data_IF_140705769713
#
_entry.id   IF_140705769713
#
_cell.length_a   1.000
_cell.length_b   1.000
_cell.length_c   1.000
_cell.angle_alpha   90.00
_cell.angle_beta   90.00
_cell.angle_gamma   90.00
#
_symmetry.space_group_name_H-M   'P 1'
#
loop_
_entity.id
_entity.type
_entity.pdbx_description
1 polymer ?
#
# COMPACT_ATOMS: atom_id res chain seq x y z
N UNK A 1 5.26 27.03 2.72
CA UNK A 1 5.59 25.60 2.84
C UNK A 1 4.30 25.58 2.10
N UNK A 2 4.46 24.05 1.69
CA UNK A 2 3.96 22.83 1.29
C UNK A 2 3.15 21.62 1.97
N UNK A 3 2.69 20.92 1.09
CA UNK A 3 1.54 20.07 1.59
C UNK A 3 1.72 18.38 1.02
N UNK A 4 2.55 17.82 1.88
CA UNK A 4 1.73 16.38 1.59
C UNK A 4 0.83 15.70 1.96
N UNK A 5 -0.19 15.26 0.96
CA UNK A 5 -1.05 14.77 0.99
C UNK A 5 -1.03 12.95 1.27
N UNK A 6 -1.51 12.64 2.59
CA UNK A 6 -1.10 11.15 2.49
C UNK A 6 -2.41 10.50 1.95
N UNK A 7 -2.39 9.78 1.22
CA UNK A 7 -3.88 8.82 1.12
C UNK A 7 -3.51 7.41 0.98
N UNK A 8 -4.13 7.22 2.13
CA UNK A 8 -3.81 5.91 2.99
C UNK A 8 -4.42 4.84 2.44
N UNK A 9 -3.83 3.79 2.57
CA UNK A 9 -4.56 2.66 2.26
C UNK A 9 -5.54 2.00 3.70
N UNK A 10 -6.71 1.64 2.74
CA UNK A 10 -7.92 1.20 4.20
C UNK A 10 -7.31 0.54 5.44
N UNK A 11 -7.31 1.17 6.51
CA UNK A 11 -7.23 0.96 7.50
C UNK A 11 -7.85 -0.42 8.02
N UNK A 12 -6.94 -1.58 8.53
CA UNK A 12 -7.83 -2.95 8.88
C UNK A 12 -7.12 -3.50 10.03
N UNK A 13 -7.85 -3.67 11.07
CA UNK A 13 -7.11 -4.00 12.58
C UNK A 13 -6.66 -5.17 12.31
N UNK A 14 -5.37 -5.30 12.88
CA UNK A 14 -4.34 -6.35 12.99
C UNK A 14 -4.29 -6.82 11.88
N UNK A 15 -3.90 -5.76 10.98
CA UNK A 15 -3.16 -6.03 9.68
C UNK A 15 -1.59 -5.05 9.39
N UNK A 16 -1.29 -4.89 8.82
CA UNK A 16 -0.07 -4.30 8.27
C UNK A 16 -0.99 -2.77 7.84
N UNK A 17 -1.90 -2.88 7.29
CA UNK A 17 -2.45 -1.43 6.73
C UNK A 17 -3.04 -0.68 7.69
N UNK A 18 -3.45 -0.74 9.50
CA UNK A 18 -3.30 -0.41 10.14
C UNK A 18 -2.38 0.28 10.60
N UNK A 19 -0.45 -0.46 10.53
CA UNK A 19 0.29 -0.04 10.95
C UNK A 19 0.76 0.96 10.42
N UNK A 20 0.39 1.02 8.95
CA UNK A 20 1.34 1.89 8.03
C UNK A 20 -0.02 3.35 7.89
N UNK A 21 -0.88 3.05 8.36
CA UNK A 21 -2.11 3.96 8.08
C UNK A 21 -1.48 5.23 9.82
N UNK A 22 -0.95 4.66 10.86
CA UNK A 22 -0.97 5.04 11.86
C UNK A 22 0.66 5.80 12.26
N UNK A 23 1.60 4.93 11.46
CA UNK A 23 2.73 5.21 11.84
C UNK A 23 3.21 6.13 10.40
N UNK A 24 2.78 6.39 8.85
CA UNK A 24 3.55 6.37 8.10
C UNK A 24 3.64 8.16 8.64
N UNK A 25 1.97 8.87 8.62
CA UNK A 25 2.27 10.34 9.20
C UNK A 25 3.21 10.86 9.95
N UNK A 26 3.40 9.87 11.55
CA UNK A 26 4.29 10.15 12.17
C UNK A 26 5.78 10.25 12.09
N UNK A 27 6.26 8.85 11.01
CA UNK A 27 7.37 9.13 10.61
C UNK A 27 7.65 10.09 9.94
N UNK A 28 6.68 10.77 8.97
CA UNK A 28 6.70 11.48 8.06
C UNK A 28 7.05 13.29 8.76
N UNK A 29 6.18 13.56 9.87
CA UNK A 29 7.04 14.45 10.81
C UNK A 29 7.86 14.40 11.08
N UNK A 30 8.56 13.41 11.80
CA UNK A 30 9.71 13.64 12.29
C UNK A 30 10.64 13.90 11.31
N UNK A 31 10.82 13.31 10.10
CA UNK A 31 11.75 13.71 9.15
C UNK A 31 11.99 14.83 8.41
N UNK A 32 10.41 15.80 8.48
CA UNK A 32 10.45 16.72 7.94
C UNK A 32 11.19 17.79 9.41
N UNK A 33 10.94 17.54 10.37
CA UNK A 33 11.10 18.35 11.49
C UNK A 33 13.05 18.00 11.63
N UNK A 34 13.55 16.76 11.55
CA UNK A 34 14.95 16.56 11.40
C UNK A 34 16.17 17.02 10.22
N UNK A 35 15.45 16.98 9.22
CA UNK A 35 15.82 17.59 7.94
C UNK A 35 15.77 19.35 8.03
N UNK A 36 14.44 19.50 8.51
CA UNK A 36 14.09 21.00 8.87
C UNK A 36 13.53 21.63 7.30
N UNK A 37 13.09 20.71 6.98
CA UNK A 37 11.92 21.02 5.76
C UNK A 37 10.73 21.49 5.83
N UNK A 38 10.44 22.32 4.44
CA UNK A 38 9.03 23.22 4.72
C UNK A 38 8.04 22.49 4.10
N UNK A 39 7.53 21.70 4.45
CA UNK A 39 6.25 20.65 4.29
C UNK A 39 5.31 20.24 5.55
N UNK A 40 4.16 20.46 5.87
CA UNK A 40 3.47 19.43 6.75
C UNK A 40 2.31 18.47 6.50
N UNK A 41 2.10 17.55 6.87
CA UNK A 41 1.61 16.06 6.61
C UNK A 41 0.04 16.41 6.44
N UNK A 42 -0.88 15.65 5.72
CA UNK A 42 -1.89 15.83 5.42
C UNK A 42 -2.44 14.53 5.52
N UNK A 43 -3.58 13.66 6.09
CA UNK A 43 -4.26 12.33 5.67
C UNK A 43 -5.38 12.73 5.24
N UNK A 44 -5.83 11.81 4.02
CA UNK A 44 -6.78 12.04 3.07
C UNK A 44 -7.41 10.76 3.51
N UNK A 45 -8.56 10.89 4.60
CA UNK A 45 -8.86 9.64 4.63
C UNK A 45 -10.37 9.15 3.58
N UNK A 46 -10.90 8.26 3.29
CA UNK A 46 -11.91 7.63 3.00
C UNK A 46 -12.66 7.33 4.12
N UNK A 47 -14.04 7.10 3.24
CA UNK A 47 -15.06 7.00 4.18
C UNK A 47 -15.56 5.25 4.41
N UNK A 48 -15.42 5.32 5.62
CA UNK A 48 -15.75 3.68 6.09
C UNK A 48 -17.05 2.99 5.90
N UNK A 49 -17.18 2.03 5.23
CA UNK A 49 -18.27 1.40 4.21
C UNK A 49 -18.74 0.17 4.90
N UNK A 50 -19.43 -0.07 5.69
CA UNK A 50 -20.05 -1.47 6.48
C UNK A 50 -20.84 -2.26 5.45
N UNK A 51 -20.82 -3.40 4.26
CA UNK A 51 -21.52 -3.56 3.44
C UNK A 51 -22.35 -4.58 4.24
N UNK A 52 -23.86 -4.44 3.98
CA UNK A 52 -24.90 -6.13 4.13
C UNK A 52 -24.49 -7.42 3.60
N UNK A 53 -23.37 -7.26 2.33
CA UNK A 53 -23.24 -8.48 1.89
C UNK A 53 -21.58 -8.17 1.71
N UNK A 54 -21.06 -9.01 3.06
CA UNK A 54 -19.78 -9.43 2.24
C UNK A 54 -19.11 -10.11 1.21
N UNK A 55 -17.79 -9.52 0.47
CA UNK A 55 -17.25 -10.76 -0.75
C UNK A 55 -16.50 -12.10 -0.04
N UNK A 56 -17.17 -13.48 0.00
CA UNK A 56 -17.17 -14.55 0.49
C UNK A 56 -15.77 -14.78 -0.02
N UNK A 57 -14.95 -15.14 0.91
CA UNK A 57 -13.69 -15.92 0.80
C UNK A 57 -12.17 -14.70 0.57
N UNK A 58 -12.40 -13.02 -0.25
CA UNK A 58 -11.79 -12.22 0.12
C UNK A 58 -11.39 -11.74 1.48
N UNK A 59 -9.95 -11.51 1.24
CA UNK A 59 -9.82 -10.76 2.47
C UNK A 59 -10.38 -9.21 2.44
N UNK A 60 -10.38 -8.42 1.34
CA UNK A 60 -11.23 -7.32 1.39
C UNK A 60 -12.41 -7.18 0.89
N UNK A 61 -12.83 -6.27 1.21
CA UNK A 61 -14.51 -6.81 0.32
C UNK A 61 -14.16 -5.32 -0.59
N UNK A 62 -14.06 -5.90 -1.37
CA UNK A 62 -13.95 -5.16 -2.71
C UNK A 62 -14.70 -4.24 -2.90
N UNK A 63 -16.67 -3.93 -3.11
CA UNK A 63 -17.13 -2.89 -2.80
C UNK A 63 -16.75 -1.58 -1.98
N UNK A 64 -16.33 -2.41 -0.71
CA UNK A 64 -16.50 -1.62 0.23
C UNK A 64 -15.24 -0.56 0.56
N UNK A 65 -13.78 -1.45 -0.15
CA UNK A 65 -12.52 -0.28 -0.04
C UNK A 65 -12.75 0.28 -1.81
N UNK A 66 -13.83 0.60 -2.40
CA UNK A 66 -13.80 1.01 -3.57
C UNK A 66 -14.83 2.15 -3.05
N UNK A 67 -15.59 2.42 -1.81
CA UNK A 67 -16.16 2.90 -1.23
C UNK A 67 -15.09 4.16 -1.23
N UNK A 68 -14.35 3.55 -0.27
CA UNK A 68 -13.66 4.23 0.96
C UNK A 68 -12.18 5.04 0.15
N UNK A 69 -12.04 4.08 -1.27
CA UNK A 69 -10.66 4.71 -2.35
C UNK A 69 -11.90 6.22 -3.05
N UNK A 70 -13.35 5.89 -3.70
CA UNK A 70 -13.90 7.19 -4.69
C UNK A 70 -14.02 8.12 -3.09
N UNK A 71 -14.27 8.54 -1.85
CA UNK A 71 -14.53 8.90 -1.13
C UNK A 71 -12.96 9.91 -0.91
N UNK A 72 -12.05 9.12 -0.82
CA UNK A 72 -11.05 9.91 -1.22
C UNK A 72 -10.32 10.81 -2.45
N UNK A 73 -10.85 9.98 -3.04
CA UNK A 73 -11.07 10.43 -4.71
C UNK A 73 -11.78 12.04 -4.58
N UNK A 74 -13.00 11.69 -4.16
CA UNK A 74 -13.89 13.20 -3.64
C UNK A 74 -13.28 13.89 -3.36
N UNK A 75 -12.74 14.08 -1.74
CA UNK A 75 -12.33 14.82 -1.28
C UNK A 75 -10.89 15.87 -1.74
N UNK A 76 -9.78 14.74 -2.65
CA UNK A 76 -8.85 15.80 -2.89
C UNK A 76 -9.32 16.28 -4.00
N UNK A 77 -10.36 15.88 -5.11
CA UNK A 77 -10.85 16.57 -5.77
C UNK A 77 -11.75 18.15 -5.15
N UNK A 78 -12.00 17.93 -4.04
CA UNK A 78 -12.61 18.96 -3.41
C UNK A 78 -10.80 20.38 -3.37
N UNK A 79 -9.95 19.49 -2.69
CA UNK A 79 -9.13 20.47 -1.93
C UNK A 79 -8.67 21.24 -3.49
N UNK A 80 -8.43 20.60 -4.70
CA UNK A 80 -7.85 21.33 -5.94
C UNK A 80 -8.97 22.44 -6.45
N UNK A 81 -10.28 21.82 -6.15
CA UNK A 81 -11.62 22.71 -6.82
C UNK A 81 -11.52 24.52 -5.82
N UNK A 82 -10.94 24.24 -4.74
CA UNK A 82 -11.00 25.59 -3.58
C UNK A 82 -9.62 25.81 -3.16
N UNK A 83 -8.78 25.72 -4.30
CA UNK A 83 -6.75 26.36 -4.72
C UNK A 83 -6.83 25.65 -3.32
N UNK A 84 -6.48 24.90 -2.39
CA UNK A 84 -6.22 24.37 -1.20
C UNK A 84 -4.99 23.77 -1.60
N UNK A 85 -4.75 23.00 -3.01
CA UNK A 85 -3.55 22.24 -3.56
C UNK A 85 -2.57 23.29 -4.33
N UNK A 86 -1.25 22.79 -4.34
CA UNK A 86 -1.05 24.28 -4.62
C UNK A 86 0.61 23.31 -5.76
N UNK A 87 0.94 24.10 -6.14
CA UNK A 87 2.60 23.75 -7.04
C UNK A 87 3.43 23.44 -5.93
N UNK A 88 4.08 22.14 -5.90
CA UNK A 88 5.05 21.46 -5.20
C UNK A 88 4.48 20.97 -4.21
N UNK A 89 3.00 20.83 -3.98
CA UNK A 89 2.73 19.61 -3.00
C UNK A 89 2.92 18.12 -3.74
N UNK A 90 2.85 17.42 -2.53
CA UNK A 90 3.14 15.90 -3.24
C UNK A 90 1.99 15.10 -2.55
N UNK A 91 1.72 14.35 -3.37
CA UNK A 91 0.75 13.32 -3.09
C UNK A 91 1.24 11.60 -3.36
N UNK A 92 1.21 11.21 -1.60
CA UNK A 92 1.78 9.73 -0.71
C UNK A 92 0.71 9.35 -1.12
N UNK A 93 0.65 8.12 -2.01
CA UNK A 93 -0.21 6.94 -2.26
C UNK A 93 0.21 6.11 -1.42
N UNK A 94 -0.02 5.44 -0.17
CA UNK A 94 0.34 4.22 0.07
C UNK A 94 0.00 2.96 -0.12
N UNK A 95 -1.05 2.61 -1.16
CA UNK A 95 -1.28 1.26 -1.88
C UNK A 95 -1.94 2.20 -3.46
N UNK A 96 -0.49 1.89 -4.29
CA UNK A 96 -1.04 2.21 -5.44
C UNK A 96 -1.87 1.66 -6.49
N UNK A 97 -2.94 0.14 -6.05
CA UNK A 97 -3.96 -0.39 -6.41
C UNK A 97 -5.36 0.65 -6.39
N UNK A 98 -4.88 2.17 -6.70
CA UNK A 98 -5.74 2.95 -6.21
C UNK A 98 -6.36 3.90 -7.45
N UNK A 99 -7.56 4.17 -7.64
CA UNK A 99 -7.80 5.08 -9.42
C UNK A 99 -7.74 6.53 -8.86
N UNK A 100 -7.31 6.92 -7.52
CA UNK A 100 -6.96 8.40 -7.49
C UNK A 100 -6.07 8.66 -8.11
N UNK A 101 -5.24 8.09 -8.33
CA UNK A 101 -3.63 8.31 -9.29
C UNK A 101 -4.11 9.26 -10.56
N UNK A 102 -5.16 8.56 -11.36
CA UNK A 102 -5.09 9.24 -12.87
C UNK A 102 -6.06 10.75 -12.06
N UNK A 103 -7.01 10.72 -11.31
CA UNK A 103 -7.94 11.88 -11.13
C UNK A 103 -6.78 12.99 -10.35
N UNK A 104 -5.44 12.67 -9.86
CA UNK A 104 -4.71 13.92 -9.48
C UNK A 104 -3.87 14.60 -10.17
N UNK A 105 -2.99 13.44 -11.60
CA UNK A 105 -2.57 13.62 -12.33
C UNK A 105 -3.56 14.73 -12.99
N UNK A 106 -4.83 14.19 -13.81
CA UNK A 106 -5.85 14.90 -14.67
C UNK A 106 -5.62 16.39 -14.05
N UNK A 107 -6.17 16.69 -12.95
CA UNK A 107 -6.35 18.11 -12.21
C UNK A 107 -5.12 19.07 -12.34
N UNK A 108 -3.85 18.07 -11.48
CA UNK A 108 -2.67 18.62 -11.99
C UNK A 108 -2.23 19.46 -13.18
N UNK A 109 -2.31 18.59 -14.13
CA UNK A 109 -2.33 19.06 -16.05
C UNK A 109 -3.22 20.39 -16.39
N UNK A 110 -4.33 20.05 -15.82
CA UNK A 110 -5.62 20.74 -16.86
C UNK A 110 -5.39 21.80 -15.82
N UNK A 111 -5.23 21.95 -14.83
CA UNK A 111 -5.55 23.11 -13.57
C UNK A 111 -3.89 23.94 -13.70
N UNK A 112 -2.95 23.55 -14.48
CA UNK A 112 -1.68 23.78 -14.33
C UNK A 112 -1.17 24.73 -12.32
N UNK A 113 -0.99 22.71 -11.99
CA UNK A 113 -1.05 22.92 -10.75
C UNK A 113 -0.02 21.56 -10.51
N UNK A 114 1.12 22.07 -10.71
CA UNK A 114 2.16 20.89 -10.87
C UNK A 114 2.94 20.15 -9.24
N UNK A 115 2.28 18.70 -9.24
CA UNK A 115 2.12 18.28 -7.58
C UNK A 115 2.97 17.05 -8.29
N UNK A 116 3.97 16.55 -7.22
CA UNK A 116 4.18 15.32 -7.28
C UNK A 116 3.83 13.75 -6.67
N UNK A 117 3.63 12.85 -7.86
CA UNK A 117 2.81 11.67 -7.22
C UNK A 117 3.76 10.93 -7.02
N UNK A 118 3.45 9.79 -5.93
CA UNK A 118 4.49 8.95 -5.29
C UNK A 118 3.56 7.70 -4.77
N UNK A 119 3.65 6.67 -5.12
CA UNK A 119 2.90 5.49 -5.03
C UNK A 119 3.69 4.30 -4.47
N UNK A 120 3.36 3.39 -3.65
CA UNK A 120 3.59 2.76 -2.63
C UNK A 120 3.26 1.76 -3.57
N UNK A 121 3.78 0.43 -4.51
CA UNK A 121 3.23 -1.04 -4.72
C UNK A 121 3.10 -2.05 -3.75
N UNK A 122 2.07 -2.59 -3.42
CA UNK A 122 2.19 -3.91 -3.00
C UNK A 122 2.03 -5.09 -3.02
N UNK A 123 0.89 -5.14 -4.40
CA UNK A 123 0.54 -6.14 -5.45
C UNK A 123 -0.74 -5.44 -6.31
N UNK A 124 -0.73 -6.39 -7.17
CA UNK A 124 -1.21 -5.96 -8.61
C UNK A 124 -1.38 -7.14 -9.49
N UNK A 125 -2.26 -6.95 -10.04
CA UNK A 125 -2.56 -7.76 -11.55
C UNK A 125 -1.53 -8.04 -12.32
N UNK A 126 -0.47 -7.11 -12.71
CA UNK A 126 0.95 -7.93 -12.79
C UNK A 126 1.97 -8.76 -12.35
N UNK A 127 1.04 -9.28 -11.01
CA UNK A 127 1.41 -10.59 -10.12
C UNK A 127 0.63 -11.79 -10.53
N UNK A 128 0.75 -12.63 -11.25
CA UNK A 128 0.33 -13.69 -11.56
C UNK A 128 0.01 -14.91 -10.39
N UNK A 129 0.61 -14.24 -9.55
CA UNK A 129 -0.09 -14.90 -7.88
C UNK A 129 -0.92 -14.37 -6.99
N UNK A 130 -0.98 -13.61 -7.49
CA UNK A 130 -1.55 -12.31 -6.61
C UNK A 130 -3.08 -12.24 -6.98
N UNK A 131 -4.09 -11.81 -5.79
CA UNK A 131 -5.62 -12.32 -6.31
C UNK A 131 -6.18 -11.62 -7.29
N UNK A 132 -5.40 -10.34 -7.44
CA UNK A 132 -5.76 -9.61 -8.93
C UNK A 132 -5.36 -10.30 -10.16
N UNK A 133 -3.84 -10.43 -10.28
CA UNK A 133 -3.19 -11.38 -11.14
C UNK A 133 -4.55 -12.21 -11.80
N UNK A 134 -4.76 -13.17 -10.70
CA UNK A 134 -5.30 -14.65 -11.48
C UNK A 134 -6.72 -14.77 -11.42
N UNK A 135 -7.50 -13.32 -10.87
CA UNK A 135 -9.13 -13.50 -11.01
C UNK A 135 -9.54 -12.17 -11.88
N UNK A 136 -8.45 -11.36 -12.76
CA UNK A 136 -9.09 -10.77 -12.99
C UNK A 136 -8.33 -11.17 -15.04
N UNK A 137 -9.05 -10.58 -16.18
CA UNK A 137 -8.89 -10.60 -17.29
C UNK A 137 -7.08 -9.98 -17.58
N UNK A 138 -6.32 -10.11 -18.00
CA UNK A 138 -4.88 -9.32 -17.76
C UNK A 138 -5.23 -7.84 -18.95
N UNK A 139 -5.53 -7.90 -19.47
CA UNK A 139 -5.80 -7.08 -20.63
C UNK A 139 -5.78 -5.54 -20.26
N UNK A 140 -7.39 -5.60 -19.83
CA UNK A 140 -7.23 -4.15 -18.86
C UNK A 140 -6.72 -3.43 -17.73
N UNK A 141 -6.19 -4.22 -16.64
CA UNK A 141 -5.53 -4.22 -15.22
C UNK A 141 -4.36 -3.83 -15.86
N UNK A 142 -3.56 -4.36 -16.89
CA UNK A 142 -2.03 -4.32 -17.25
C UNK A 142 -2.04 -2.93 -18.09
N UNK A 143 -3.83 -2.67 -18.67
CA UNK A 143 -3.03 -1.56 -19.30
C UNK A 143 -3.42 0.32 -18.24
N UNK A 144 -3.95 -0.02 -17.38
CA UNK A 144 -4.47 1.03 -16.11
C UNK A 144 -3.29 1.14 -15.21
N UNK A 145 -2.77 -0.50 -14.87
CA UNK A 145 -1.13 -0.15 -13.75
C UNK A 145 -0.23 0.46 -14.40
N UNK A 146 -0.28 0.22 -15.65
CA UNK A 146 1.03 0.90 -16.40
C UNK A 146 0.83 2.27 -16.44
N UNK A 147 -0.71 3.11 -17.21
CA UNK A 147 -1.10 3.90 -17.23
C UNK A 147 -0.73 4.85 -15.46
N UNK A 148 -1.29 3.82 -14.18
CA UNK A 148 -0.88 4.69 -12.90
C UNK A 148 0.91 4.75 -12.54
N UNK A 149 1.52 3.99 -13.36
CA UNK A 149 3.32 3.80 -13.33
C UNK A 149 3.78 5.14 -13.75
N UNK A 150 3.22 5.47 -15.16
CA UNK A 150 3.50 6.67 -16.12
C UNK A 150 2.79 8.23 -14.98
N UNK A 151 1.73 7.76 -14.49
CA UNK A 151 1.55 9.33 -13.53
C UNK A 151 1.96 9.93 -12.77
N UNK A 152 2.27 8.22 -12.37
CA UNK A 152 3.31 8.69 -10.66
C UNK A 152 4.58 9.25 -11.10
N UNK A 153 5.23 10.45 -10.22
CA UNK A 153 6.59 10.64 -10.36
C UNK A 153 7.46 9.76 -9.88
N UNK A 154 7.36 8.90 -8.40
CA UNK A 154 8.26 7.87 -8.26
C UNK A 154 6.83 6.72 -7.65
N UNK A 155 7.93 5.26 -7.81
CA UNK A 155 7.23 4.20 -7.98
C UNK A 155 7.88 3.24 -7.17
N UNK A 156 7.09 2.81 -5.56
CA UNK A 156 8.28 2.31 -4.37
C UNK A 156 7.96 0.88 -4.19
N UNK A 157 8.84 -0.11 -4.11
CA UNK A 157 8.52 -0.90 -4.37
C UNK A 157 9.46 -1.89 -2.70
N UNK A 158 9.29 -2.80 -2.79
CA UNK A 158 9.71 -3.27 -0.92
C UNK A 158 10.92 -4.25 -1.53
N UNK A 159 11.25 -4.95 -2.80
CA UNK A 159 12.31 -5.43 -2.74
C UNK A 159 12.50 -5.67 -4.48
N UNK A 160 14.08 -5.27 -5.13
CA UNK A 160 14.24 -5.52 -6.36
C UNK A 160 13.45 -6.86 -7.22
N UNK A 161 13.04 -8.12 -6.39
CA UNK A 161 12.22 -8.77 -7.17
C UNK A 161 10.64 -8.51 -7.30
N UNK A 162 10.54 -7.38 -7.22
CA UNK A 162 9.14 -7.38 -6.71
C UNK A 162 9.24 -6.24 -8.13
N UNK A 163 9.74 -5.18 -7.96
CA UNK A 163 10.39 -3.96 -8.77
C UNK A 163 10.27 -4.82 -10.09
N UNK A 164 11.24 -5.40 -10.52
CA UNK A 164 11.55 -6.07 -11.62
C UNK A 164 10.71 -7.05 -12.24
N UNK A 165 10.04 -7.96 -11.66
CA UNK A 165 8.80 -8.58 -12.13
C UNK A 165 7.78 -7.51 -12.29
N UNK A 166 7.36 -6.24 -11.67
CA UNK A 166 6.44 -5.17 -12.50
C UNK A 166 7.03 -4.40 -13.97
N UNK A 167 8.02 -4.34 -13.32
CA UNK A 167 8.61 -3.50 -14.97
C UNK A 167 8.44 -4.84 -16.17
N UNK A 168 8.93 -5.55 -16.17
CA UNK A 168 8.44 -6.61 -16.89
C UNK A 168 7.64 -7.73 -17.36
N UNK A 169 6.62 -7.52 -16.33
CA UNK A 169 5.28 -8.33 -16.94
C UNK A 169 4.40 -7.23 -17.13
N UNK A 170 4.49 -5.78 -16.72
CA UNK A 170 3.71 -4.89 -17.61
C UNK A 170 4.83 -3.56 -18.95
N UNK A 171 5.92 -4.92 -19.67
CA UNK A 171 6.29 -4.41 -20.35
C UNK A 171 7.03 -2.79 -20.42
N UNK A 172 7.53 -2.16 -19.27
CA UNK A 172 8.07 -0.87 -19.18
C UNK A 172 8.96 -0.19 -19.85
N UNK A 173 9.05 0.37 -20.05
CA UNK A 173 10.23 1.35 -21.25
C UNK A 173 11.55 1.30 -20.33
N UNK A 174 12.47 0.85 -20.73
CA UNK A 174 13.52 0.81 -19.92
C UNK A 174 14.13 2.81 -19.67
N UNK A 175 13.80 2.97 -20.68
CA UNK A 175 14.21 4.52 -20.45
C UNK A 175 13.09 5.05 -19.46
N UNK A 176 11.83 4.87 -18.61
CA UNK A 176 10.99 5.34 -17.66
C UNK A 176 11.77 4.58 -16.35
N UNK A 177 12.54 3.82 -16.24
CA UNK A 177 13.18 2.85 -15.12
C UNK A 177 13.38 3.87 -13.62
N UNK A 178 13.98 5.16 -14.20
CA UNK A 178 14.07 5.48 -12.84
C UNK A 178 13.00 6.45 -12.61
N UNK A 179 12.17 5.48 -12.37
CA UNK A 179 10.81 5.97 -11.61
C UNK A 179 10.46 5.16 -10.66
N UNK A 180 11.16 3.95 -10.77
CA UNK A 180 11.08 2.68 -9.94
C UNK A 180 12.00 2.46 -9.06
N UNK A 181 11.66 2.63 -7.68
CA UNK A 181 12.86 2.51 -6.74
C UNK A 181 12.48 1.72 -5.68
N UNK A 182 13.48 0.74 -5.27
CA UNK A 182 13.31 0.20 -4.19
C UNK A 182 13.94 1.01 -3.18
N UNK A 183 12.61 0.64 -1.97
CA UNK A 183 12.44 1.22 -0.77
C UNK A 183 12.23 0.87 0.35
N UNK A 184 12.52 -0.96 0.15
CA UNK A 184 12.30 -1.64 1.18
C UNK A 184 10.52 -1.53 1.74
N UNK A 185 10.36 -2.60 2.90
CA UNK A 185 8.97 -1.73 3.72
C UNK A 185 9.75 -1.31 5.22
N UNK A 186 8.77 -0.44 5.44
CA UNK A 186 9.09 0.27 7.28
C UNK A 186 8.74 -1.27 8.05
N UNK A 187 9.64 -1.44 8.87
CA UNK A 187 10.17 -2.32 10.06
C UNK A 187 10.54 -1.62 10.80
N UNK A 188 11.04 -0.55 11.39
CA UNK A 188 10.99 -0.21 12.20
C UNK A 188 10.53 -0.44 13.76
N UNK A 189 9.32 -0.09 13.37
CA UNK A 189 7.72 -0.16 14.29
C UNK A 189 7.92 -1.35 14.84
N UNK A 190 8.20 -3.00 14.31
CA UNK A 190 8.10 -4.23 14.63
C UNK A 190 9.48 -3.85 15.47
N UNK A 191 11.04 -3.61 15.27
CA UNK A 191 11.78 -3.92 15.78
C UNK A 191 11.97 -3.35 17.06
N UNK A 192 11.46 -1.74 17.37
CA UNK A 192 11.38 -1.31 18.92
C UNK A 192 10.16 -1.93 19.54
N UNK A 193 9.41 -2.64 19.34
CA UNK A 193 8.35 -3.62 19.63
C UNK A 193 8.69 -5.02 20.26
N UNK A 194 9.57 -5.67 19.17
CA UNK A 194 10.98 -6.93 19.52
C UNK A 194 11.82 -6.33 20.33
N UNK A 195 11.79 -5.28 20.94
CA UNK A 195 13.70 -5.72 21.46
C UNK A 195 13.33 -5.74 23.08
N UNK A 196 12.37 -5.66 23.44
CA UNK A 196 11.96 -5.86 24.85
C UNK A 196 11.96 -7.23 25.15
N UNK A 197 11.67 -8.28 23.79
CA UNK A 197 11.51 -9.65 24.07
C UNK A 197 12.98 -10.06 23.54
N UNK A 198 14.03 -9.77 23.44
CA UNK A 198 15.34 -10.05 22.93
C UNK A 198 15.99 -10.87 23.64
N UNK A 199 15.58 -10.94 24.93
CA UNK A 199 16.31 -11.97 26.12
C UNK A 199 15.41 -12.64 26.80
N UNK A 200 13.99 -13.07 25.81
CA UNK A 200 12.98 -14.24 26.24
C UNK A 200 13.55 -15.39 25.87
N UNK A 201 13.78 -16.70 27.05
CA UNK A 201 14.22 -17.98 26.38
C UNK A 201 13.24 -18.54 25.21
N UNK A 202 14.14 -18.51 24.02
CA UNK A 202 13.26 -19.54 23.26
C UNK A 202 12.87 -20.90 23.91
N UNK A 203 11.49 -21.47 23.33
CA UNK A 203 11.04 -22.82 23.12
C UNK A 203 11.36 -23.48 22.02
N UNK A 204 10.88 -24.58 22.14
CA UNK A 204 10.52 -25.60 20.66
C UNK A 204 9.20 -24.99 20.24
N UNK A 205 8.98 -24.04 20.02
CA UNK A 205 7.77 -23.30 19.55
C UNK A 205 7.96 -22.89 18.42
N UNK A 206 6.85 -23.22 17.31
CA UNK A 206 7.15 -22.29 16.00
C UNK A 206 5.71 -21.55 15.81
N UNK A 207 5.38 -20.68 15.77
CA UNK A 207 4.25 -19.75 15.40
C UNK A 207 3.94 -19.86 14.35
N UNK A 208 2.86 -19.80 13.53
CA UNK A 208 2.35 -19.51 12.27
C UNK A 208 1.37 -18.47 12.16
N UNK A 209 1.82 -17.25 11.95
CA UNK A 209 0.77 -15.87 12.05
C UNK A 209 0.19 -15.89 10.94
N UNK A 210 -0.05 -16.78 10.09
CA UNK A 210 -1.08 -16.44 9.06
C UNK A 210 -2.43 -17.02 8.57
N UNK A 211 -3.40 -16.33 8.01
CA UNK A 211 -5.14 -16.84 7.93
C UNK A 211 -4.64 -18.53 7.35
N UNK A 212 -5.93 -19.33 7.55
CA UNK A 212 -6.09 -20.49 7.23
C UNK A 212 -6.26 -20.60 5.82
N UNK A 213 -5.65 -20.22 4.81
CA UNK A 213 -5.91 -20.12 3.55
C UNK A 213 -4.81 -20.89 2.56
N UNK A 214 -4.97 -21.51 1.66
CA UNK A 214 -4.13 -22.61 0.90
C UNK A 214 -2.79 -21.58 0.22
N UNK A 215 -2.98 -20.26 -0.15
CA UNK A 215 -1.86 -19.64 -0.39
C UNK A 215 -0.78 -19.43 0.36
N UNK A 216 -1.33 -19.72 1.91
CA UNK A 216 -0.46 -19.54 3.10
C UNK A 216 0.48 -20.70 3.36
N UNK A 217 -0.13 -22.16 2.94
CA UNK A 217 0.04 -23.48 3.07
C UNK A 217 0.18 -24.12 3.96
N UNK A 218 -1.04 -24.23 4.43
CA UNK A 218 -1.12 -24.19 6.39
C UNK A 218 -0.89 -25.89 6.81
N UNK A 219 -1.17 -26.88 5.17
CA UNK A 219 -0.42 -27.88 5.31
C UNK A 219 0.83 -28.89 5.72
N UNK A 220 1.70 -27.48 5.36
CA UNK A 220 3.37 -27.58 6.00
C UNK A 220 2.93 -27.18 7.01
N UNK A 221 2.75 -26.04 7.51
CA UNK A 221 2.86 -25.95 9.15
C UNK A 221 1.91 -27.21 10.17
N UNK A 222 1.18 -27.95 9.91
CA UNK A 222 0.60 -28.75 10.44
C UNK A 222 1.72 -30.09 10.14
N UNK A 223 2.36 -30.42 9.14
CA UNK A 223 3.29 -31.32 9.51
C UNK A 223 4.60 -31.10 10.12
N UNK A 224 4.98 -30.02 10.88
CA UNK A 224 6.00 -29.82 11.29
C UNK A 224 5.69 -29.82 12.55
N UNK A 225 4.38 -30.27 12.86
CA UNK A 225 3.85 -30.32 14.49
C UNK A 225 4.20 -31.76 14.77
N UNK A 226 4.88 -32.11 14.25
CA UNK A 226 4.93 -33.66 14.81
C UNK A 226 6.79 -33.64 14.84
N UNK A 227 7.33 -32.61 14.73
CA UNK A 227 8.58 -32.25 15.43
C UNK A 227 8.57 -30.80 16.46
N UNK A 228 7.36 -30.17 15.86
CA UNK A 228 7.53 -28.85 16.67
C UNK A 228 6.34 -28.64 17.71
N UNK A 229 6.13 -28.11 18.67
CA UNK A 229 4.97 -26.96 19.21
C UNK A 229 4.77 -26.27 18.53
N UNK A 230 3.39 -26.22 17.28
CA UNK A 230 3.11 -25.07 16.57
C UNK A 230 2.03 -24.63 16.76
N UNK A 231 1.78 -23.22 16.77
CA UNK A 231 0.81 -22.18 17.28
C UNK A 231 0.40 -21.59 16.13
N UNK A 232 -0.75 -22.18 15.33
CA UNK A 232 -1.70 -21.57 14.65
C UNK A 232 -2.61 -20.73 14.62
N UNK A 233 -2.35 -19.23 14.52
CA UNK A 233 -3.43 -18.54 15.23
C UNK A 233 -4.62 -18.38 14.59
N UNK A 234 -4.99 -19.14 14.06
CA UNK A 234 -6.38 -19.11 13.18
C UNK A 234 -7.33 -20.04 13.87
N UNK A 235 -6.89 -20.59 14.26
CA UNK A 235 -7.47 -22.48 14.74
C UNK A 235 -8.09 -22.01 16.33
N UNK A 236 -7.97 -21.31 16.65
CA UNK A 236 -8.36 -20.73 18.21
C UNK A 236 -9.79 -19.99 18.52
#
# INVERSE_FOLDING_TARGET
MNTIYIIPIEPIDQRYTKQWYDNIPVVLEQQIAERNLDYHVVTIDGEDFKPDVRTEGAFLDFGATNVYKSTQTTAVSKLFSNGKVKAGDKFLITDAWNFIITPIKYMSDLLDIPVEIHSIWHAGAYDPSDILGYKMQPDWPNHVEKSWYHSSDYNYYATNFHKDMFLRNLNIPQGSYNKAIRSGQPHELIVDNLTQYQTTPKTNTVMWPHRYNDDKQPAIAEDLSNDFRMVITQKM
#
